data_IF_181516616019
#
_entry.id   IF_181516616019
#
_cell.length_a   1.000
_cell.length_b   1.000
_cell.length_c   1.000
_cell.angle_alpha   90.00
_cell.angle_beta   90.00
_cell.angle_gamma   90.00
#
_symmetry.space_group_name_H-M   'P 1'
#
loop_
_entity.id
_entity.type
_entity.pdbx_description
1 polymer ?
#
# COMPACT_ATOMS: atom_id res chain seq x y z
N UNK A 1 10.60 6.54 -21.10
CA UNK A 1 11.21 6.90 -20.20
C UNK A 1 10.35 8.34 -19.33
N UNK A 2 9.94 8.26 -17.94
CA UNK A 2 9.15 9.29 -17.49
C UNK A 2 10.31 9.92 -17.13
N UNK A 3 9.83 11.45 -16.67
CA UNK A 3 10.56 12.21 -15.61
C UNK A 3 9.30 12.37 -14.30
N UNK A 4 9.94 12.22 -13.30
CA UNK A 4 8.70 12.67 -12.18
C UNK A 4 9.56 13.70 -10.94
N UNK A 5 9.25 14.06 -10.29
CA UNK A 5 9.41 15.23 -9.15
C UNK A 5 9.43 15.17 -8.04
N UNK A 6 10.33 14.28 -7.24
CA UNK A 6 9.85 13.74 -6.13
C UNK A 6 11.17 14.46 -4.90
N UNK A 7 10.44 15.19 -3.89
CA UNK A 7 11.18 16.14 -3.03
C UNK A 7 12.33 17.41 -3.58
N UNK A 8 11.92 17.80 -4.57
CA UNK A 8 12.18 19.19 -5.10
C UNK A 8 13.26 18.62 -5.99
N UNK A 9 13.24 17.35 -6.79
CA UNK A 9 14.06 16.43 -7.13
C UNK A 9 13.88 15.67 -8.80
N UNK A 10 14.22 15.84 -9.74
CA UNK A 10 13.98 15.19 -11.20
C UNK A 10 14.46 14.13 -11.22
N UNK A 11 13.80 12.80 -11.37
CA UNK A 11 14.28 11.47 -11.54
C UNK A 11 13.38 11.14 -12.98
N UNK A 12 14.64 10.64 -13.92
CA UNK A 12 14.07 9.80 -15.08
C UNK A 12 13.64 7.93 -14.55
N UNK A 13 12.88 7.30 -14.83
CA UNK A 13 12.40 6.06 -14.70
C UNK A 13 12.25 5.60 -15.95
N UNK A 14 12.40 4.38 -16.33
CA UNK A 14 11.54 3.38 -17.23
C UNK A 14 9.96 3.26 -17.01
N UNK A 15 9.28 3.61 -17.76
CA UNK A 15 8.14 3.47 -17.67
C UNK A 15 7.37 2.67 -18.84
N UNK A 16 7.12 1.47 -18.61
CA UNK A 16 6.63 0.58 -19.88
C UNK A 16 5.46 0.84 -20.69
N UNK A 17 4.79 1.22 -21.33
CA UNK A 17 3.77 1.22 -21.94
C UNK A 17 2.45 1.34 -21.04
N UNK A 18 1.66 2.51 -21.27
CA UNK A 18 0.25 2.37 -20.32
C UNK A 18 0.75 2.60 -18.72
N UNK A 19 1.82 2.34 -18.22
CA UNK A 19 2.41 2.31 -16.75
C UNK A 19 2.24 3.89 -16.53
N UNK A 20 2.26 4.70 -16.91
CA UNK A 20 2.71 6.28 -17.13
C UNK A 20 1.93 6.61 -16.01
N UNK A 21 0.08 6.64 -15.65
CA UNK A 21 -0.51 6.84 -14.15
C UNK A 21 -0.61 6.52 -13.59
N UNK A 22 -0.20 5.29 -12.87
CA UNK A 22 0.50 4.12 -11.63
C UNK A 22 1.79 4.76 -10.95
N UNK A 23 2.71 5.00 -12.25
CA UNK A 23 3.75 5.56 -12.01
C UNK A 23 3.67 6.92 -11.60
N UNK A 24 3.34 7.76 -12.03
CA UNK A 24 2.90 9.31 -11.41
C UNK A 24 1.86 8.99 -10.18
N UNK A 25 1.19 8.42 -10.00
CA UNK A 25 0.72 7.99 -8.89
C UNK A 25 1.31 7.82 -7.22
N UNK A 26 2.27 7.14 -7.78
CA UNK A 26 3.32 6.35 -6.96
C UNK A 26 3.90 7.46 -6.74
N UNK A 27 4.74 8.01 -7.67
CA UNK A 27 5.89 9.26 -7.44
C UNK A 27 4.88 10.52 -6.01
N UNK A 28 3.91 10.73 -6.97
CA UNK A 28 2.66 11.74 -5.69
C UNK A 28 3.10 11.26 -4.56
N UNK A 29 2.36 9.71 -4.10
CA UNK A 29 2.61 9.28 -2.83
C UNK A 29 3.81 9.08 -1.96
N UNK A 30 5.10 8.92 -2.94
CA UNK A 30 6.29 8.97 -2.28
C UNK A 30 7.03 10.75 -1.68
N UNK A 31 6.52 11.45 -2.75
CA UNK A 31 6.31 12.12 -2.31
C UNK A 31 6.51 13.05 -1.45
N UNK A 32 4.61 13.01 -0.87
CA UNK A 32 4.14 13.07 0.06
C UNK A 32 4.33 12.99 1.66
N UNK A 33 4.90 11.42 1.24
CA UNK A 33 5.55 10.54 2.92
C UNK A 33 6.90 11.34 2.72
N UNK A 34 7.97 11.63 1.42
CA UNK A 34 9.25 12.09 2.39
C UNK A 34 8.90 13.54 2.70
N UNK A 35 7.92 14.34 2.18
CA UNK A 35 8.07 15.51 2.66
C UNK A 35 7.21 15.66 4.29
N UNK A 36 6.90 14.86 4.77
CA UNK A 36 5.94 14.65 5.65
C UNK A 36 7.29 14.34 6.76
N UNK A 37 7.96 13.45 6.38
CA UNK A 37 9.13 12.44 7.75
C UNK A 37 10.01 13.78 7.61
N UNK A 38 10.36 14.81 6.48
CA UNK A 38 11.09 16.37 6.11
C UNK A 38 10.42 17.02 7.91
N UNK A 39 9.52 17.31 7.44
CA UNK A 39 9.06 18.68 8.43
C UNK A 39 8.79 17.95 9.58
N UNK A 40 8.33 16.51 10.08
CA UNK A 40 8.35 16.29 11.22
C UNK A 40 9.75 15.97 11.87
N UNK A 41 11.01 15.52 10.81
CA UNK A 41 11.97 15.83 11.59
C UNK A 41 12.85 17.22 12.02
N UNK A 42 12.63 18.32 11.09
CA UNK A 42 12.64 19.39 10.90
C UNK A 42 12.16 20.32 12.42
N UNK A 43 10.49 19.46 12.54
CA UNK A 43 9.96 20.27 13.62
C UNK A 43 10.62 19.67 15.36
N UNK A 44 11.39 18.23 14.93
CA UNK A 44 12.27 17.67 15.99
C UNK A 44 13.52 18.44 16.20
N UNK A 45 13.86 18.95 15.52
CA UNK A 45 15.37 20.32 15.63
C UNK A 45 16.16 18.89 14.91
N UNK A 46 15.97 17.97 14.39
CA UNK A 46 17.21 16.98 13.41
C UNK A 46 16.52 17.11 12.29
N UNK A 47 17.81 17.35 11.46
CA UNK A 47 17.65 17.73 10.09
C UNK A 47 18.04 16.55 9.73
N UNK A 48 17.35 15.29 8.59
CA UNK A 48 17.76 13.90 7.74
C UNK A 48 18.54 14.51 6.67
N UNK A 49 19.07 13.76 6.03
CA UNK A 49 19.64 13.91 4.32
C UNK A 49 18.74 13.46 3.92
N UNK A 50 18.13 13.56 2.51
CA UNK A 50 17.26 13.26 1.51
C UNK A 50 17.24 11.71 0.97
N UNK A 51 18.04 11.11 1.33
CA UNK A 51 18.44 9.65 0.96
C UNK A 51 18.21 8.96 2.49
N UNK A 52 18.42 9.20 3.68
CA UNK A 52 17.43 8.77 4.71
C UNK A 52 15.91 9.01 4.72
N UNK A 53 15.76 10.33 4.47
CA UNK A 53 14.48 10.53 4.22
C UNK A 53 13.71 9.63 3.34
N UNK A 54 14.17 9.06 1.83
CA UNK A 54 13.96 8.35 1.16
C UNK A 54 13.37 6.88 1.55
N UNK A 55 14.79 6.51 1.95
CA UNK A 55 15.21 4.71 2.98
C UNK A 55 13.89 4.72 3.75
N UNK A 56 13.43 5.62 4.41
CA UNK A 56 12.43 6.15 5.57
C UNK A 56 10.78 5.76 5.27
N UNK A 57 11.24 6.36 3.98
CA UNK A 57 9.20 6.84 3.29
C UNK A 57 9.44 5.48 2.53
N UNK A 58 10.55 4.91 1.84
CA UNK A 58 10.35 3.57 1.66
C UNK A 58 9.70 2.16 2.57
N UNK A 59 10.63 2.25 3.76
CA UNK A 59 10.04 1.14 4.44
C UNK A 59 8.78 1.22 5.30
N UNK A 60 8.31 2.98 5.48
CA UNK A 60 6.89 2.75 5.77
C UNK A 60 5.94 2.83 4.81
N UNK A 61 6.09 3.00 3.08
CA UNK A 61 5.21 2.67 2.43
C UNK A 61 5.16 0.75 2.00
N UNK A 62 6.60 0.01 2.30
CA UNK A 62 6.61 -1.27 2.42
C UNK A 62 5.58 -1.77 3.43
N UNK A 63 5.68 -1.30 4.93
CA UNK A 63 4.65 -1.63 6.42
C UNK A 63 3.50 -1.70 6.24
N UNK A 64 2.85 -0.40 5.43
CA UNK A 64 1.59 -0.72 4.78
C UNK A 64 1.06 -1.33 4.00
N UNK A 65 1.56 -2.02 2.89
CA UNK A 65 1.09 -2.19 1.88
C UNK A 65 1.10 -3.47 2.25
N UNK A 66 2.01 -4.20 3.71
CA UNK A 66 2.10 -5.41 4.16
C UNK A 66 0.63 -5.74 4.96
N UNK A 67 0.54 -4.56 5.90
CA UNK A 67 -0.43 -4.28 6.71
C UNK A 67 -2.02 -4.63 5.57
N UNK A 68 -2.15 -3.51 4.67
CA UNK A 68 -2.69 -3.94 4.03
C UNK A 68 -3.05 -5.19 3.29
N UNK A 69 -2.06 -6.14 2.71
CA UNK A 69 -2.41 -7.55 2.43
C UNK A 69 -2.49 -8.46 3.65
N UNK A 70 -2.06 -8.48 4.47
CA UNK A 70 -2.47 -9.41 6.00
C UNK A 70 -4.02 -8.90 6.50
N UNK A 71 -4.63 -7.47 6.03
CA UNK A 71 -6.08 -7.11 6.52
C UNK A 71 -6.58 -7.68 5.36
N UNK A 72 -6.62 -7.87 3.94
CA UNK A 72 -6.94 -8.34 3.07
C UNK A 72 -7.14 -10.15 3.12
N UNK A 73 -5.93 -10.80 3.47
CA UNK A 73 -6.40 -12.15 3.91
C UNK A 73 -7.19 -12.63 5.17
N UNK A 74 -7.16 -11.60 5.67
CA UNK A 74 -8.40 -11.89 7.35
C UNK A 74 -9.71 -11.52 6.88
N UNK A 75 -9.99 -10.76 5.86
CA UNK A 75 -11.06 -10.57 5.27
C UNK A 75 -11.76 -11.94 4.31
N UNK A 76 -10.57 -12.28 3.55
CA UNK A 76 -10.89 -13.42 2.71
C UNK A 76 -10.83 -14.66 3.46
N UNK A 77 -10.41 -15.42 4.80
CA UNK A 77 -10.56 -16.24 5.60
C UNK A 77 -12.11 -15.82 6.26
N UNK A 78 -12.54 -14.69 6.53
CA UNK A 78 -13.77 -14.24 7.24
C UNK A 78 -14.70 -14.82 6.16
N UNK A 79 -14.41 -14.54 4.78
CA UNK A 79 -15.48 -14.78 4.02
C UNK A 79 -15.92 -16.21 4.00
N UNK A 80 -14.49 -17.46 3.40
CA UNK A 80 -14.53 -18.32 3.70
C UNK A 80 -15.24 -19.15 4.58
N UNK A 81 -14.91 -18.83 5.65
CA UNK A 81 -15.86 -19.42 7.06
C UNK A 81 -17.18 -19.16 7.12
N UNK A 82 -17.54 -18.03 6.48
CA UNK A 82 -18.73 -17.45 5.89
C UNK A 82 -19.94 -18.31 4.96
N UNK A 83 -18.90 -18.65 4.24
CA UNK A 83 -19.34 -19.58 3.22
C UNK A 83 -19.58 -21.05 3.63
N UNK A 84 -18.70 -21.61 4.10
CA UNK A 84 -18.88 -22.65 5.06
C UNK A 84 -20.28 -23.38 5.29
N UNK A 85 -20.52 -22.02 6.46
CA UNK A 85 -21.17 -21.93 7.45
C UNK A 85 -22.70 -21.98 6.48
N UNK A 86 -22.98 -21.60 5.64
CA UNK A 86 -24.27 -21.25 4.66
C UNK A 86 -24.54 -22.58 3.99
N UNK A 87 -23.18 -23.13 3.56
CA UNK A 87 -23.07 -24.46 3.11
C UNK A 87 -23.85 -25.68 4.11
N UNK A 88 -23.17 -26.03 5.41
CA UNK A 88 -23.72 -26.91 6.39
C UNK A 88 -25.57 -26.20 6.69
N UNK A 89 -25.82 -24.84 6.42
CA UNK A 89 -27.15 -24.96 6.78
C UNK A 89 -27.72 -25.38 5.81
N UNK A 90 -27.63 -25.27 4.81
CA UNK A 90 -28.24 -25.82 3.38
C UNK A 90 -28.13 -27.46 3.39
N UNK A 91 -27.12 -27.80 2.97
CA UNK A 91 -27.11 -29.29 3.58
C UNK A 91 -28.25 -29.76 4.97
N UNK A 92 -27.69 -29.26 6.11
CA UNK A 92 -28.87 -29.53 6.58
C UNK A 92 -29.98 -29.81 6.51
N UNK A 93 -30.80 -28.08 6.15
CA UNK A 93 -32.15 -28.07 5.56
C UNK A 93 -32.43 -29.23 4.76
N UNK A 94 -31.65 -29.74 3.64
CA UNK A 94 -31.59 -30.63 2.74
C UNK A 94 -32.16 -32.31 2.85
N UNK A 95 -31.37 -32.13 4.32
CA UNK A 95 -31.38 -33.33 4.93
C UNK A 95 -32.60 -33.94 5.79
N UNK A 96 -33.90 -32.63 6.04
CA UNK A 96 -34.77 -32.79 7.20
C UNK A 96 -36.11 -32.84 5.90
N UNK A 97 -35.91 -32.51 4.82
CA UNK A 97 -37.18 -32.75 3.54
C UNK A 97 -37.17 -34.33 3.28
N UNK A 98 -36.31 -35.07 3.64
CA UNK A 98 -36.48 -36.37 2.94
C UNK A 98 -37.13 -37.23 3.92
#
# INVERSE_FOLDING_TARGET
>A
MLSLDILDREYRINCPDGAEYELREAARALDEKMTEIREASSRAGKVLSTDRIAVIAALNITHQLREAEASQAKVSEHIERLNHRIDLILDADSQLEL
#
